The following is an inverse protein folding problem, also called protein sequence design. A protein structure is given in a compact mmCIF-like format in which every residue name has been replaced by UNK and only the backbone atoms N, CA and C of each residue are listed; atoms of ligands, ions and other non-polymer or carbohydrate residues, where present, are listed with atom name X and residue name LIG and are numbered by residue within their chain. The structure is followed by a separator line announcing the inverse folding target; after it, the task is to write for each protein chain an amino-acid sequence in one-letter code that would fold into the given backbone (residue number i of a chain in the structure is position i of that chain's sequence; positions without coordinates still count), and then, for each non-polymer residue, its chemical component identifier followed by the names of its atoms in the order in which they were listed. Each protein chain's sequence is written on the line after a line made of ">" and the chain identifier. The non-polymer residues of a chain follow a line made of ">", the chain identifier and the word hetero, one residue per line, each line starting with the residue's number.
data_IF_993316642292
#
_entry.id   IF_993316642292
#
_cell.length_a   1.000
_cell.length_b   1.000
_cell.length_c   1.000
_cell.angle_alpha   90.00
_cell.angle_beta   90.00
_cell.angle_gamma   90.00
#
_symmetry.space_group_name_H-M   'P 1'
#
loop_
_entity.id
_entity.type
_entity.pdbx_description
1 polymer ?
#
# COMPACT_ATOMS: atom_id res chain seq x y z
N UNK A 1 -18.27 -36.61 26.52
CA UNK A 1 -18.80 -35.89 28.06
C UNK A 1 -17.73 -35.01 28.12
N UNK A 2 -17.82 -33.98 28.75
CA UNK A 2 -16.33 -33.33 29.18
C UNK A 2 -15.65 -33.42 30.57
N UNK A 3 -14.46 -33.31 30.75
CA UNK A 3 -13.70 -33.48 31.42
C UNK A 3 -13.63 -31.54 32.06
N UNK A 4 -14.64 -31.27 33.62
CA UNK A 4 -14.61 -30.07 33.80
C UNK A 4 -13.10 -29.96 34.88
N UNK A 5 -12.37 -28.85 34.31
CA UNK A 5 -11.81 -27.94 35.86
C UNK A 5 -12.14 -27.01 36.23
N UNK A 6 -12.34 -27.32 37.61
CA UNK A 6 -12.56 -25.80 38.55
C UNK A 6 -11.88 -24.60 39.03
N UNK A 7 -12.00 -23.48 39.11
CA UNK A 7 -11.54 -22.31 38.93
C UNK A 7 -11.80 -22.49 40.87
N UNK A 8 -10.92 -22.32 41.54
CA UNK A 8 -11.51 -22.36 43.17
C UNK A 8 -11.08 -20.23 43.10
N UNK A 9 -12.32 -20.06 43.50
CA UNK A 9 -12.01 -18.41 43.78
C UNK A 9 -11.85 -18.23 45.20
N UNK A 10 -11.17 -17.83 45.93
CA UNK A 10 -10.47 -17.16 47.16
C UNK A 10 -10.47 -15.72 46.93
N UNK A 11 -11.73 -15.31 47.46
CA UNK A 11 -11.76 -13.62 47.72
C UNK A 11 -11.52 -13.74 49.26
N UNK A 12 -10.57 -12.54 49.89
CA UNK A 12 -10.39 -12.30 51.11
C UNK A 12 -9.99 -10.86 51.65
N UNK A 13 -11.06 -10.05 51.76
CA UNK A 13 -11.12 -9.15 52.62
C UNK A 13 -10.22 -7.96 53.12
N UNK A 14 -10.25 -7.14 53.19
CA UNK A 14 -9.25 -5.41 53.67
C UNK A 14 -9.03 -5.72 55.16
N UNK A 15 -8.23 -5.33 55.00
CA UNK A 15 -7.35 -4.53 56.48
C UNK A 15 -7.29 -3.62 56.38
N UNK A 16 -7.12 -2.57 56.70
CA UNK A 16 -6.95 -1.40 56.88
C UNK A 16 -5.57 -0.86 57.82
N UNK A 17 -4.96 0.12 57.66
CA UNK A 17 -4.05 0.12 58.39
C UNK A 17 -3.05 1.73 57.78
N UNK A 18 -4.06 2.92 59.22
CA UNK A 18 -2.92 4.11 59.10
C UNK A 18 -2.18 3.71 60.01
N UNK A 19 -1.37 4.68 59.15
CA UNK A 19 0.05 4.99 59.55
C UNK A 19 0.14 6.79 59.10
N UNK A 20 0.17 7.52 60.10
CA UNK A 20 0.63 8.64 59.64
C UNK A 20 1.82 9.13 59.96
N UNK A 21 2.45 9.49 58.78
CA UNK A 21 3.67 9.87 58.98
C UNK A 21 4.26 11.56 58.54
N UNK A 22 4.62 12.14 59.86
CA UNK A 22 5.27 13.17 59.35
C UNK A 22 6.02 13.66 58.41
N UNK A 23 6.34 14.65 58.42
CA UNK A 23 6.73 15.09 56.69
C UNK A 23 8.57 15.04 57.07
N UNK A 24 8.91 14.29 55.74
CA UNK A 24 10.51 14.72 54.97
C UNK A 24 10.45 15.09 53.82
N UNK A 25 10.86 16.16 53.30
CA UNK A 25 11.09 17.01 52.32
C UNK A 25 12.30 16.44 51.44
N UNK A 26 12.01 15.88 50.52
CA UNK A 26 13.15 15.18 49.48
C UNK A 26 12.86 15.84 48.38
N UNK A 27 13.77 16.16 47.90
CA UNK A 27 14.36 17.29 46.56
C UNK A 27 14.01 16.45 45.32
N UNK A 28 12.92 16.81 44.51
CA UNK A 28 12.34 17.49 43.40
C UNK A 28 12.99 17.10 41.67
N UNK A 29 12.88 15.81 41.92
CA UNK A 29 14.40 15.21 40.35
C UNK A 29 13.83 13.86 40.21
N UNK A 30 12.68 13.92 39.62
CA UNK A 30 11.90 12.32 38.50
C UNK A 30 11.02 13.08 37.45
N UNK A 31 11.73 12.58 36.07
CA UNK A 31 10.72 13.26 35.02
C UNK A 31 9.37 12.55 35.60
N UNK A 32 8.91 13.79 35.08
CA UNK A 32 6.84 13.65 34.97
C UNK A 32 6.86 12.44 33.68
N UNK A 33 6.22 11.30 34.52
CA UNK A 33 5.82 10.33 33.26
C UNK A 33 4.79 11.37 32.72
N UNK A 34 5.17 11.15 31.11
CA UNK A 34 4.05 11.69 30.25
C UNK A 34 3.14 10.44 30.35
N UNK A 35 1.80 11.64 30.07
CA UNK A 35 0.27 11.12 30.34
C UNK A 35 0.24 9.99 29.05
N UNK A 36 0.53 8.88 29.07
CA UNK A 36 0.27 7.82 28.01
C UNK A 36 -0.84 8.32 27.36
N UNK A 37 -0.07 8.23 26.03
CA UNK A 37 -0.63 8.87 24.38
C UNK A 37 -1.96 8.18 24.29
N UNK A 38 -3.14 9.07 24.44
CA UNK A 38 -4.47 8.53 24.00
C UNK A 38 -4.45 7.51 22.18
N UNK A 39 -4.92 6.19 22.77
CA UNK A 39 -4.42 5.35 21.28
C UNK A 39 -5.15 6.32 20.18
N UNK A 40 -3.91 5.91 18.91
CA UNK A 40 -4.03 7.01 17.88
C UNK A 40 -5.78 6.87 17.38
N UNK A 41 -6.28 7.91 17.01
CA UNK A 41 -7.02 7.55 16.23
C UNK A 41 -7.23 6.77 14.97
N UNK A 42 -8.21 6.09 14.40
CA UNK A 42 -8.14 5.15 13.31
C UNK A 42 -7.94 6.19 12.06
N UNK A 43 -7.09 6.02 10.97
CA UNK A 43 -6.47 6.76 10.26
C UNK A 43 -6.47 7.98 9.56
N UNK A 44 -6.33 8.79 9.65
CA UNK A 44 -6.39 10.32 8.93
C UNK A 44 -7.41 10.08 8.05
N UNK A 45 -8.06 10.99 7.45
CA UNK A 45 -8.74 10.85 5.96
C UNK A 45 -8.20 11.59 5.68
N UNK A 46 -7.53 11.23 3.72
CA UNK A 46 -6.47 11.85 3.19
C UNK A 46 -7.03 12.71 2.70
N UNK A 47 -6.15 13.79 2.76
CA UNK A 47 -6.03 15.48 2.21
C UNK A 47 -6.72 15.23 0.87
N UNK A 48 -7.33 16.28 -0.10
CA UNK A 48 -7.39 16.06 -1.64
C UNK A 48 -6.04 16.56 -1.75
N UNK A 49 -5.08 17.18 -1.50
CA UNK A 49 -3.71 17.45 -2.40
C UNK A 49 -2.99 15.86 -1.76
N UNK A 50 -3.22 15.34 -0.89
CA UNK A 50 -2.40 13.80 -1.30
C UNK A 50 -2.83 13.00 -2.29
N UNK A 51 -4.48 13.13 -1.92
CA UNK A 51 -4.91 11.96 -3.17
C UNK A 51 -4.31 12.79 -4.64
N UNK A 52 -4.34 14.10 -4.80
CA UNK A 52 -4.12 14.74 -6.20
C UNK A 52 -2.26 14.64 -6.47
N UNK A 53 -1.41 14.49 -5.22
CA UNK A 53 0.01 14.00 -5.34
C UNK A 53 -0.07 11.99 -5.88
N UNK A 54 -0.86 11.39 -5.33
CA UNK A 54 -0.55 9.64 -5.85
C UNK A 54 -1.31 9.91 -6.83
N UNK A 55 -2.33 10.67 -7.83
CA UNK A 55 -2.99 10.36 -8.91
C UNK A 55 -1.73 11.35 -9.71
N UNK A 56 -0.84 12.45 -9.57
CA UNK A 56 -0.08 12.73 -10.89
C UNK A 56 1.38 11.70 -10.52
N UNK A 57 2.05 10.88 -9.48
CA UNK A 57 2.53 9.96 -9.54
C UNK A 57 2.41 8.59 -10.11
N UNK A 58 1.30 8.32 -10.08
CA UNK A 58 0.75 7.09 -9.86
C UNK A 58 0.72 7.54 -11.84
N UNK A 59 -0.30 8.35 -12.28
CA UNK A 59 -0.87 8.16 -13.44
C UNK A 59 -1.02 9.25 -14.45
N UNK A 60 0.46 10.51 -13.65
CA UNK A 60 0.24 11.30 -14.64
C UNK A 60 -0.41 12.51 -14.73
N UNK A 61 -1.48 12.33 -14.18
CA UNK A 61 -2.63 12.99 -14.00
C UNK A 61 -2.59 14.65 -13.39
N UNK A 62 -3.56 14.88 -13.56
CA UNK A 62 -3.39 16.66 -13.36
C UNK A 62 -4.44 17.52 -14.01
N UNK A 63 -5.29 17.41 -13.07
CA UNK A 63 -6.70 18.18 -13.48
C UNK A 63 -6.51 19.87 -13.46
N UNK A 64 -7.39 20.93 -14.11
CA UNK A 64 -7.40 21.90 -14.27
C UNK A 64 -7.77 22.82 -12.74
N UNK A 65 -7.88 23.88 -12.52
CA UNK A 65 -8.64 24.45 -11.52
C UNK A 65 -10.13 24.27 -11.50
N UNK A 66 -10.64 24.86 -12.91
CA UNK A 66 -12.42 24.46 -12.88
C UNK A 66 -12.61 23.37 -14.26
N UNK A 67 -12.40 22.03 -14.17
CA UNK A 67 -12.19 20.86 -14.40
C UNK A 67 -13.54 21.10 -15.41
N UNK A 68 -13.67 20.72 -16.90
CA UNK A 68 -14.72 20.58 -17.65
C UNK A 68 -14.94 19.29 -17.25
N UNK A 69 -16.33 19.06 -17.59
CA UNK A 69 -17.12 17.13 -17.68
C UNK A 69 -15.83 16.41 -18.64
N UNK A 70 -15.38 17.02 -19.75
CA UNK A 70 -14.76 16.10 -20.74
C UNK A 70 -13.36 15.73 -20.01
N UNK A 71 -12.74 16.78 -19.29
CA UNK A 71 -11.22 16.28 -18.28
C UNK A 71 -11.97 15.79 -17.37
N UNK A 72 -12.91 15.42 -16.72
CA UNK A 72 -13.29 14.28 -15.45
C UNK A 72 -13.48 12.76 -16.41
N UNK A 73 -14.37 12.72 -17.47
CA UNK A 73 -14.02 11.76 -18.47
C UNK A 73 -12.64 11.30 -18.30
N UNK A 74 -11.67 11.89 -19.24
CA UNK A 74 -10.56 11.32 -19.93
C UNK A 74 -9.97 10.38 -18.65
N UNK A 75 -9.96 11.44 -17.38
CA UNK A 75 -9.38 11.17 -16.15
C UNK A 75 -10.19 9.95 -15.50
N UNK A 76 -10.70 9.99 -15.48
CA UNK A 76 -11.67 8.72 -15.37
C UNK A 76 -11.22 7.17 -15.71
N UNK A 77 -11.36 7.52 -17.36
CA UNK A 77 -10.61 6.80 -18.74
C UNK A 77 -9.58 6.16 -17.88
N UNK A 78 -8.69 7.38 -17.95
CA UNK A 78 -7.10 6.94 -17.44
C UNK A 78 -7.05 5.87 -16.14
N UNK A 79 -7.54 6.56 -14.95
CA UNK A 79 -7.15 5.39 -13.65
C UNK A 79 -8.17 4.14 -13.95
N UNK A 80 -9.17 4.00 -14.95
CA UNK A 80 -9.41 2.53 -14.78
C UNK A 80 -8.69 2.16 -15.92
N UNK A 81 -7.68 2.21 -15.95
CA UNK A 81 -6.58 1.85 -17.16
C UNK A 81 -7.17 1.22 -18.64
N UNK A 82 -8.81 1.77 -19.23
CA UNK A 82 -9.53 1.39 -20.57
C UNK A 82 -8.71 1.79 -21.88
N UNK A 83 -7.91 0.82 -22.48
CA UNK A 83 -7.12 0.73 -23.44
C UNK A 83 -8.24 1.23 -24.63
N UNK A 84 -7.74 1.44 -25.55
CA UNK A 84 -8.22 1.98 -27.11
C UNK A 84 -9.64 1.49 -27.37
N UNK A 85 -10.73 1.78 -27.15
CA UNK A 85 -12.07 1.60 -27.62
C UNK A 85 -12.11 1.28 -29.16
N UNK A 86 -13.17 1.01 -29.71
CA UNK A 86 -13.38 0.57 -31.03
C UNK A 86 -13.43 2.13 -31.69
N UNK A 87 -13.37 2.10 -32.79
CA UNK A 87 -13.18 3.57 -33.21
C UNK A 87 -14.86 4.29 -33.80
N UNK A 88 -15.81 4.11 -33.55
CA UNK A 88 -17.46 4.04 -33.56
C UNK A 88 -17.91 4.22 -32.89
N UNK A 89 -18.44 5.16 -32.40
CA UNK A 89 -19.52 4.98 -31.17
C UNK A 89 -20.47 6.05 -31.16
N UNK A 90 -21.84 6.26 -30.64
CA UNK A 90 -23.24 6.60 -30.64
C UNK A 90 -22.60 8.23 -30.54
N UNK A 91 -21.90 8.67 -30.42
CA UNK A 91 -21.46 10.63 -29.77
C UNK A 91 -22.07 11.32 -31.20
N UNK A 92 -22.98 12.33 -30.77
CA UNK A 92 -23.47 13.12 -31.71
C UNK A 92 -22.84 14.72 -31.90
N UNK A 93 -22.13 15.37 -30.58
CA UNK A 93 -21.56 16.38 -30.45
C UNK A 93 -19.85 16.41 -30.20
N UNK A 94 -19.19 14.81 -30.44
CA UNK A 94 -17.70 14.86 -30.46
C UNK A 94 -17.40 14.47 -31.66
N UNK A 95 -16.36 14.73 -31.94
CA UNK A 95 -15.75 14.15 -33.13
C UNK A 95 -14.48 12.72 -33.15
N UNK A 96 -14.27 12.06 -34.06
CA UNK A 96 -13.45 11.18 -33.68
C UNK A 96 -11.69 11.67 -33.31
N UNK A 97 -11.39 13.26 -33.57
CA UNK A 97 -10.40 13.86 -33.91
C UNK A 97 -10.31 14.34 -32.37
N UNK A 98 -11.53 14.49 -31.31
CA UNK A 98 -11.70 15.22 -30.36
C UNK A 98 -10.65 14.32 -29.22
N UNK A 99 -9.73 14.75 -28.61
CA UNK A 99 -8.88 13.98 -27.88
C UNK A 99 -9.79 13.27 -26.74
N UNK A 100 -10.97 14.08 -26.06
CA UNK A 100 -12.18 13.29 -25.00
C UNK A 100 -12.85 12.17 -25.84
N UNK A 101 -13.01 11.86 -26.97
CA UNK A 101 -13.74 10.85 -28.05
C UNK A 101 -13.23 9.06 -27.53
N UNK A 102 -12.13 9.21 -27.44
CA UNK A 102 -11.81 7.98 -26.81
C UNK A 102 -11.90 7.34 -25.97
N UNK A 103 -11.64 8.21 -24.40
CA UNK A 103 -12.20 7.75 -23.54
C UNK A 103 -13.72 7.68 -23.01
N UNK A 104 -14.07 8.85 -24.08
CA UNK A 104 -15.79 8.56 -23.61
C UNK A 104 -16.34 7.39 -24.29
N UNK A 105 -15.70 6.87 -25.37
CA UNK A 105 -16.14 5.98 -25.82
C UNK A 105 -15.75 4.47 -25.34
N UNK A 106 -14.51 4.82 -24.56
CA UNK A 106 -13.93 3.47 -23.38
C UNK A 106 -15.01 3.30 -22.77
N UNK A 107 -15.28 4.62 -21.33
CA UNK A 107 -16.51 4.73 -20.72
C UNK A 107 -17.96 4.66 -20.97
N UNK A 108 -18.55 4.53 -22.41
CA UNK A 108 -19.34 4.19 -22.95
C UNK A 108 -19.69 2.46 -23.08
N UNK A 109 -18.70 1.77 -23.55
CA UNK A 109 -18.51 0.94 -24.15
C UNK A 109 -18.56 -0.56 -22.69
N UNK A 110 -18.07 0.54 -21.29
CA UNK A 110 -18.43 0.11 -19.87
C UNK A 110 -19.77 0.57 -19.24
N UNK A 111 -20.31 1.24 -20.11
CA UNK A 111 -21.71 1.25 -19.53
C UNK A 111 -22.26 2.49 -18.50
N UNK A 112 -20.84 3.02 -18.33
CA UNK A 112 -20.50 4.54 -17.18
C UNK A 112 -21.06 5.78 -17.91
N UNK A 113 -21.10 6.10 -19.31
CA UNK A 113 -21.75 6.63 -20.08
C UNK A 113 -22.58 6.02 -20.33
N UNK A 114 -23.45 6.86 -20.63
CA UNK A 114 -24.66 5.97 -21.45
C UNK A 114 -25.94 7.12 -22.36
N UNK A 115 -25.39 7.91 -22.34
CA UNK A 115 -26.02 9.53 -23.55
C UNK A 115 -25.10 9.04 -25.05
N UNK A 116 -25.80 9.08 -25.97
CA UNK A 116 -25.20 10.28 -27.42
C UNK A 116 -24.75 11.59 -27.03
N UNK A 117 -24.81 12.00 -26.31
CA UNK A 117 -24.03 13.41 -26.32
C UNK A 117 -22.69 13.07 -24.84
N UNK A 118 -22.12 13.28 -25.05
CA UNK A 118 -20.66 13.99 -24.09
C UNK A 118 -20.93 15.00 -23.52
N UNK A 119 -21.28 16.12 -23.90
CA UNK A 119 -21.13 17.44 -23.18
C UNK A 119 -19.75 18.09 -22.70
N UNK A 120 -18.57 17.53 -23.76
CA UNK A 120 -17.17 17.51 -22.79
C UNK A 120 -17.11 19.30 -22.68
N UNK A 121 -16.92 20.33 -23.13
CA UNK A 121 -17.00 21.60 -22.91
C UNK A 121 -17.49 22.25 -21.42
N UNK A 122 -18.57 21.35 -21.21
CA UNK A 122 -19.74 21.49 -20.32
C UNK A 122 -18.55 21.98 -18.93
N UNK A 123 -19.06 22.37 -17.68
CA UNK A 123 -18.24 22.61 -16.48
C UNK A 123 -18.63 21.79 -15.69
N UNK A 124 -17.98 20.75 -15.24
CA UNK A 124 -17.88 19.73 -14.09
C UNK A 124 -19.35 20.24 -13.65
N UNK A 125 -20.19 19.72 -12.85
CA UNK A 125 -20.80 19.70 -11.75
C UNK A 125 -20.69 18.82 -10.61
N UNK A 126 -20.68 18.91 -9.39
CA UNK A 126 -20.66 18.06 -8.43
C UNK A 126 -21.33 17.05 -8.57
N UNK A 127 -22.63 17.31 -8.93
CA UNK A 127 -23.65 16.16 -9.66
C UNK A 127 -23.24 15.28 -10.46
N UNK A 128 -22.67 15.84 -11.27
CA UNK A 128 -22.17 15.00 -12.83
C UNK A 128 -21.21 14.36 -11.90
N UNK A 129 -19.89 14.56 -11.48
CA UNK A 129 -18.97 13.91 -11.42
C UNK A 129 -19.48 12.73 -10.13
N UNK A 130 -20.39 13.46 -9.09
CA UNK A 130 -20.84 11.67 -8.38
C UNK A 130 -21.48 10.57 -9.35
N UNK A 131 -22.66 11.39 -10.15
CA UNK A 131 -22.89 10.18 -11.30
C UNK A 131 -22.02 9.27 -11.99
N UNK A 132 -20.62 10.11 -12.46
CA UNK A 132 -19.62 9.24 -13.25
C UNK A 132 -19.26 8.18 -12.60
N UNK A 133 -18.46 8.88 -11.19
CA UNK A 133 -18.22 7.78 -10.08
C UNK A 133 -18.55 6.85 -9.72
N UNK A 134 -19.99 7.04 -9.12
CA UNK A 134 -20.84 5.83 -8.67
C UNK A 134 -20.93 4.45 -10.12
N UNK A 135 -20.77 5.14 -11.10
CA UNK A 135 -20.71 4.32 -12.46
C UNK A 135 -19.48 3.54 -12.44
N UNK A 136 -18.44 4.26 -12.22
CA UNK A 136 -17.04 4.04 -12.47
C UNK A 136 -16.39 3.31 -11.03
N UNK A 137 -17.02 3.33 -10.26
CA UNK A 137 -16.90 2.44 -9.46
C UNK A 137 -17.39 1.20 -9.33
N UNK A 138 -18.53 1.04 -9.89
CA UNK A 138 -19.14 -0.31 -10.29
C UNK A 138 -20.33 -0.51 -9.23
N UNK A 139 -20.68 0.85 -8.64
CA UNK A 139 -21.81 0.81 -7.85
C UNK A 139 -23.40 0.97 -8.47
N UNK A 140 -23.22 0.97 -9.63
CA UNK A 140 -24.83 1.41 -10.35
C UNK A 140 -25.58 0.49 -10.60
N UNK A 141 -25.81 -1.05 -10.37
CA UNK A 141 -26.60 -1.83 -10.29
C UNK A 141 -27.17 -1.88 -8.46
N UNK A 142 -26.02 -1.37 -7.61
CA UNK A 142 -26.56 -0.58 -6.29
C UNK A 142 -27.50 0.60 -6.12
N UNK A 143 -26.93 1.06 -6.74
CA UNK A 143 -27.56 2.24 -6.53
C UNK A 143 -29.15 2.62 -7.64
N UNK A 144 -29.11 1.64 -8.49
CA UNK A 144 -30.68 1.30 -8.95
C UNK A 144 -31.41 0.29 -8.09
N UNK A 145 -30.97 -0.39 -7.19
CA UNK A 145 -31.68 -1.02 -6.29
C UNK A 145 -32.66 0.03 -5.26
N UNK A 146 -32.30 1.35 -5.33
CA UNK A 146 -32.92 1.78 -4.01
C UNK A 146 -34.27 2.67 -4.17
N UNK A 147 -35.31 1.72 -3.87
CA UNK A 147 -36.74 2.18 -3.84
C UNK A 147 -36.35 4.11 -3.61
N UNK A 148 -37.70 4.49 -4.33
CA UNK A 148 -37.98 6.11 -3.53
C UNK A 148 -37.68 6.54 -2.24
N UNK A 149 -38.28 5.90 -0.83
CA UNK A 149 -38.05 6.00 0.55
C UNK A 149 -36.55 6.13 0.75
N UNK A 150 -35.97 4.82 0.60
CA UNK A 150 -34.30 5.21 0.61
C UNK A 150 -33.89 6.17 0.23
N UNK A 151 -34.21 6.57 -1.38
CA UNK A 151 -33.64 7.82 -2.07
C UNK A 151 -34.18 8.88 -1.18
N UNK A 152 -35.08 9.19 -0.71
CA UNK A 152 -35.28 9.89 0.51
C UNK A 152 -34.31 10.04 1.34
N UNK A 153 -34.43 9.19 1.92
CA UNK A 153 -33.92 9.30 3.31
C UNK A 153 -32.66 9.27 3.16
N UNK A 154 -31.86 8.78 2.48
CA UNK A 154 -30.26 9.18 2.06
C UNK A 154 -29.88 10.58 1.99
N UNK A 155 -30.70 11.14 0.75
CA UNK A 155 -30.51 12.48 0.08
C UNK A 155 -31.05 13.91 1.17
N UNK A 156 -31.32 13.01 2.40
CA UNK A 156 -32.09 14.19 3.30
C UNK A 156 -30.65 14.33 3.91
N UNK A 157 -29.75 13.39 4.58
CA UNK A 157 -28.57 13.84 4.90
C UNK A 157 -27.69 14.75 4.25
N UNK A 158 -27.79 14.66 2.97
CA UNK A 158 -26.90 16.00 2.14
C UNK A 158 -27.61 17.01 2.13
N UNK A 159 -28.64 17.52 2.70
CA UNK A 159 -29.99 18.47 2.61
C UNK A 159 -30.39 18.57 1.54
N UNK A 160 -30.76 17.57 0.88
CA UNK A 160 -31.57 17.05 -0.58
C UNK A 160 -32.62 16.75 -0.25
N UNK A 161 -34.07 17.58 -0.70
CA UNK A 161 -35.46 16.95 -0.71
C UNK A 161 -35.44 16.02 -2.26
N UNK A 162 -36.03 14.72 -2.12
CA UNK A 162 -36.53 14.10 -3.08
C UNK A 162 -37.46 13.44 -2.00
N UNK A 163 -39.08 12.71 -3.47
CA UNK A 163 -39.02 14.12 -4.75
C UNK A 163 -39.44 15.59 -4.41
N UNK A 164 -38.42 16.57 -5.34
CA UNK A 164 -38.25 17.59 -4.96
C UNK A 164 -38.66 18.70 -6.17
N UNK A 165 -38.12 19.53 -6.66
CA UNK A 165 -38.89 20.47 -7.30
C UNK A 165 -38.60 19.98 -8.70
N UNK A 166 -38.50 18.92 -8.99
CA UNK A 166 -38.66 18.25 -10.60
C UNK A 166 -36.59 18.24 -11.03
N UNK A 167 -35.90 18.57 -10.35
CA UNK A 167 -34.57 18.82 -10.91
C UNK A 167 -33.75 17.61 -10.80
N UNK A 168 -34.06 16.69 -10.01
CA UNK A 168 -33.15 15.46 -10.13
C UNK A 168 -34.50 14.47 -10.73
N UNK A 169 -33.59 13.56 -11.52
CA UNK A 169 -34.25 12.84 -11.78
C UNK A 169 -34.44 11.31 -11.37
N UNK A 170 -35.32 10.03 -11.32
CA UNK A 170 -35.42 9.19 -10.17
C UNK A 170 -33.64 8.71 -10.40
N UNK A 171 -33.22 8.25 -11.58
CA UNK A 171 -32.16 7.85 -11.82
C UNK A 171 -30.60 8.67 -11.27
N UNK A 172 -30.50 9.98 -11.23
CA UNK A 172 -29.82 10.37 -11.00
C UNK A 172 -30.21 10.79 -8.81
N UNK A 173 -31.37 10.90 -8.36
CA UNK A 173 -31.15 11.02 -7.16
C UNK A 173 -30.76 9.35 -6.46
N UNK A 174 -31.13 8.12 -7.34
CA UNK A 174 -30.57 6.84 -6.60
C UNK A 174 -28.88 6.80 -6.66
N UNK A 175 -28.49 7.35 -8.08
CA UNK A 175 -26.92 7.86 -7.85
C UNK A 175 -26.31 7.90 -6.48
N UNK A 176 -26.73 9.56 -6.73
CA UNK A 176 -26.11 10.47 -5.40
C UNK A 176 -26.64 9.70 -3.81
N UNK A 177 -27.99 9.07 -3.50
CA UNK A 177 -28.20 8.46 -2.25
C UNK A 177 -27.32 7.21 -2.38
N UNK A 178 -26.61 6.30 -3.47
CA UNK A 178 -26.06 5.11 -3.35
C UNK A 178 -24.36 5.81 -3.09
N UNK A 179 -24.00 6.87 -4.01
CA UNK A 179 -22.57 7.84 -3.17
C UNK A 179 -22.33 7.82 -1.68
N UNK A 180 -23.86 8.65 -1.06
CA UNK A 180 -24.02 9.21 0.30
C UNK A 180 -23.52 7.98 1.11
N UNK A 181 -24.35 7.06 1.01
CA UNK A 181 -24.34 5.57 1.59
C UNK A 181 -23.41 4.41 1.02
N UNK A 182 -22.48 4.43 0.60
CA UNK A 182 -21.47 3.47 0.09
C UNK A 182 -20.54 4.33 0.69
N UNK A 183 -20.58 6.02 1.08
CA UNK A 183 -18.83 6.50 1.47
C UNK A 183 -18.36 6.98 0.33
N UNK A 184 -19.04 6.87 -0.98
CA UNK A 184 -18.26 7.10 -2.27
C UNK A 184 -18.36 8.69 -2.13
N UNK A 185 -19.16 9.47 -1.88
CA UNK A 185 -19.40 11.06 -1.58
C UNK A 185 -18.65 11.09 0.25
N UNK A 186 -16.96 11.64 0.12
CA UNK A 186 -17.09 11.20 1.32
C UNK A 186 -18.23 12.08 2.45
N UNK A 187 -18.24 12.26 3.95
CA UNK A 187 -18.81 12.73 4.87
C UNK A 187 -18.23 14.56 5.14
N UNK A 188 -17.06 14.79 4.94
CA UNK A 188 -17.02 15.98 4.42
C UNK A 188 -17.39 16.80 3.90
N UNK A 189 -18.05 16.14 2.66
CA UNK A 189 -18.53 17.23 1.52
C UNK A 189 -20.02 17.19 1.84
N UNK A 190 -20.62 16.28 2.70
CA UNK A 190 -22.25 16.07 3.08
C UNK A 190 -22.84 17.42 2.98
N UNK A 191 -22.25 18.13 4.41
CA UNK A 191 -23.13 19.01 4.81
C UNK A 191 -23.13 20.66 3.83
N UNK A 192 -22.20 20.45 2.53
CA UNK A 192 -22.34 21.60 1.65
C UNK A 192 -22.46 21.12 0.51
N UNK A 193 -23.33 19.97 0.25
CA UNK A 193 -23.04 19.20 -0.82
C UNK A 193 -24.19 19.89 -2.03
N UNK A 194 -24.02 20.35 -2.90
CA UNK A 194 -24.63 21.04 -3.73
C UNK A 194 -24.71 20.56 -5.46
N UNK A 195 -25.55 19.52 -5.70
CA UNK A 195 -25.07 19.08 -7.06
C UNK A 195 -24.88 19.82 -8.07
N UNK A 196 -25.28 21.00 -7.70
CA UNK A 196 -25.71 21.82 -8.95
C UNK A 196 -24.19 22.73 -9.07
N UNK A 197 -23.61 22.76 -8.48
CA UNK A 197 -22.33 23.55 -7.83
C UNK A 197 -21.43 23.11 -9.00
N UNK A 198 -20.63 24.44 -9.30
CA UNK A 198 -19.56 23.76 -10.20
C UNK A 198 -18.45 22.64 -9.23
N UNK A 199 -17.60 21.78 -9.73
CA UNK A 199 -16.80 20.65 -9.22
C UNK A 199 -15.55 21.61 -9.47
N UNK A 200 -14.67 21.60 -8.71
CA UNK A 200 -13.59 22.36 -8.23
C UNK A 200 -12.24 21.36 -8.52
N UNK A 201 -10.93 21.06 -8.58
CA UNK A 201 -9.71 20.45 -8.88
C UNK A 201 -10.05 19.64 -7.68
N UNK A 202 -10.20 20.07 -6.30
CA UNK A 202 -9.99 19.07 -5.35
C UNK A 202 -11.31 18.37 -4.96
N UNK A 203 -12.11 18.37 -5.55
CA UNK A 203 -13.74 18.03 -5.12
C UNK A 203 -13.37 16.45 -6.39
N UNK A 204 -12.87 16.88 -7.63
CA UNK A 204 -13.02 15.80 -8.73
C UNK A 204 -11.81 15.21 -8.49
N UNK A 205 -10.36 15.41 -7.71
CA UNK A 205 -9.65 14.60 -7.71
C UNK A 205 -9.95 13.52 -6.37
N UNK A 206 -10.55 14.27 -5.17
CA UNK A 206 -11.28 13.25 -4.56
C UNK A 206 -11.80 12.05 -5.25
N UNK A 207 -12.64 12.48 -5.85
CA UNK A 207 -13.43 11.50 -6.35
C UNK A 207 -13.00 10.44 -7.33
N UNK A 208 -11.82 10.93 -7.87
CA UNK A 208 -11.12 10.19 -8.75
C UNK A 208 -10.81 8.99 -7.60
N UNK A 209 -9.85 9.46 -6.69
CA UNK A 209 -9.47 8.87 -5.57
C UNK A 209 -10.37 7.27 -4.98
N UNK A 210 -11.52 8.46 -4.65
CA UNK A 210 -13.01 7.31 -4.11
C UNK A 210 -13.23 6.11 -5.14
N UNK A 211 -13.03 6.38 -6.44
CA UNK A 211 -13.31 5.18 -7.72
C UNK A 211 -12.21 4.45 -7.59
N UNK A 212 -10.85 4.73 -7.26
CA UNK A 212 -9.85 3.71 -6.75
C UNK A 212 -9.76 2.69 -5.85
N UNK A 213 -10.15 3.39 -4.90
CA UNK A 213 -10.82 3.37 -3.27
C UNK A 213 -11.38 1.96 -3.13
N UNK A 214 -12.68 2.36 -4.08
CA UNK A 214 -14.13 1.41 -3.80
C UNK A 214 -13.31 0.11 -4.89
N UNK A 215 -12.98 0.13 -6.06
CA UNK A 215 -12.45 -1.00 -7.00
C UNK A 215 -10.59 -1.74 -6.02
N UNK A 216 -10.06 -1.11 -4.82
CA UNK A 216 -9.23 -1.65 -4.30
C UNK A 216 -7.53 -1.29 -5.23
N UNK A 217 -7.81 -0.29 -5.84
CA UNK A 217 -6.79 0.07 -6.98
C UNK A 217 -6.05 1.18 -6.64
N UNK A 218 -6.62 1.57 -5.40
CA UNK A 218 -5.70 3.15 -4.53
C UNK A 218 -4.30 2.69 -4.06
N UNK A 219 -4.03 2.88 -2.80
CA UNK A 219 -2.99 2.22 -1.92
C UNK A 219 -3.44 1.05 -1.44
N UNK A 220 -2.92 0.37 -1.96
CA UNK A 220 -2.58 -1.04 -1.66
C UNK A 220 -2.31 -1.14 0.24
N UNK A 221 -2.77 -1.73 1.15
CA UNK A 221 -2.28 -1.84 2.52
C UNK A 221 -3.50 -2.53 3.03
N UNK A 222 -2.86 -3.72 4.10
CA UNK A 222 -3.21 -4.35 4.81
C UNK A 222 -4.16 -3.90 5.83
N UNK A 223 -3.35 -2.93 6.77
CA UNK A 223 -3.65 -2.33 8.07
C UNK A 223 -2.82 -1.17 8.46
N UNK A 224 -2.95 -0.18 9.65
CA UNK A 224 -2.63 0.62 10.07
C UNK A 224 -2.04 0.05 11.68
N UNK A 225 -1.17 0.99 11.36
CA UNK A 225 -0.47 1.00 13.48
C UNK A 225 -1.24 1.06 13.99
N UNK A 226 -1.78 2.40 13.72
CA UNK A 226 -3.27 2.31 14.77
C UNK A 226 -4.69 1.66 15.12
N UNK A 227 -4.58 0.53 13.67
CA UNK A 227 -5.38 -0.23 14.22
C UNK A 227 -5.58 -1.30 15.08
N UNK A 228 -6.80 -1.49 15.87
CA UNK A 228 -6.78 -2.28 16.87
C UNK A 228 -6.60 -4.47 16.94
N UNK A 229 -6.88 -4.26 14.77
CA UNK A 229 -6.54 -5.16 14.82
C UNK A 229 -5.55 -5.69 13.81
N UNK A 230 -4.41 -5.03 14.23
CA UNK A 230 -3.24 -4.75 12.76
C UNK A 230 -2.57 -6.02 13.68
N UNK A 231 -2.11 -6.97 14.59
CA UNK A 231 -1.44 -8.08 14.59
C UNK A 231 -2.26 -9.31 14.11
N UNK A 232 -3.25 -9.15 14.36
CA UNK A 232 -3.93 -10.29 13.56
C UNK A 232 -4.55 -10.39 12.31
N UNK A 233 -4.68 -9.55 11.27
CA UNK A 233 -4.43 -9.32 9.98
C UNK A 233 -2.99 -9.63 9.26
N UNK A 234 -1.80 -9.11 10.35
CA UNK A 234 -0.53 -9.44 10.08
C UNK A 234 -0.39 -10.76 9.53
N UNK A 235 -0.65 -11.09 10.91
CA UNK A 235 -0.16 -12.53 11.38
C UNK A 235 -1.29 -13.66 10.02
N UNK A 236 -2.45 -13.26 10.04
CA UNK A 236 -3.61 -13.82 8.68
C UNK A 236 -2.81 -14.04 7.64
N UNK A 237 -2.22 -12.61 6.79
CA UNK A 237 -1.35 -12.35 5.88
C UNK A 237 -0.38 -13.25 5.57
N UNK A 238 0.60 -13.23 6.76
CA UNK A 238 1.54 -14.11 6.66
C UNK A 238 1.68 -15.53 6.54
N UNK A 239 0.34 -15.97 7.52
CA UNK A 239 -0.26 -17.72 7.51
C UNK A 239 -0.43 -17.85 6.24
N UNK A 240 -1.00 -17.19 5.24
CA UNK A 240 -1.70 -17.80 3.99
C UNK A 240 -0.78 -17.40 2.87
N UNK A 241 0.43 -17.32 3.34
CA UNK A 241 1.93 -17.16 1.86
C UNK A 241 2.18 -18.78 1.75
N UNK A 242 2.57 -18.67 0.94
CA UNK A 242 3.30 -20.29 0.24
C UNK A 242 4.82 -19.38 -0.46
N UNK A 243 5.78 -20.47 -0.40
CA UNK A 243 7.15 -20.14 -1.57
C UNK A 243 6.01 -19.71 -3.43
N UNK A 244 6.75 -18.60 -3.13
CA UNK A 244 6.48 -17.80 -4.77
C UNK A 244 7.60 -18.95 -5.63
N UNK A 245 6.99 -19.67 -6.52
CA UNK A 245 7.45 -20.10 -7.63
C UNK A 245 6.74 -19.52 -8.80
N UNK A 246 7.72 -19.19 -9.94
CA UNK A 246 7.60 -18.29 -11.23
C UNK A 246 8.41 -19.28 -12.08
N UNK A 247 7.88 -20.35 -13.01
CA UNK A 247 8.75 -21.05 -13.54
C UNK A 247 8.95 -20.44 -14.92
N UNK A 248 8.86 -19.24 -15.46
CA UNK A 248 8.80 -18.59 -16.31
C UNK A 248 10.31 -17.26 -16.25
N UNK A 249 10.49 -16.72 -14.67
CA UNK A 249 11.50 -16.32 -14.97
C UNK A 249 12.43 -17.26 -13.46
N UNK A 250 12.80 -18.31 -12.85
CA UNK A 250 13.27 -18.52 -11.99
C UNK A 250 14.34 -19.70 -12.89
N UNK A 251 14.37 -20.10 -14.36
CA UNK A 251 15.66 -20.33 -14.98
C UNK A 251 16.71 -19.65 -15.12
N UNK A 252 16.41 -18.19 -15.57
CA UNK A 252 16.88 -17.10 -15.98
C UNK A 252 17.84 -16.57 -14.64
N UNK A 253 17.47 -15.91 -13.41
CA UNK A 253 18.00 -15.90 -12.42
C UNK A 253 18.74 -17.00 -11.23
N UNK A 254 18.42 -18.17 -11.56
CA UNK A 254 18.67 -19.51 -11.07
C UNK A 254 20.00 -19.53 -11.54
N UNK A 255 20.12 -19.29 -13.10
CA UNK A 255 21.86 -19.46 -14.23
C UNK A 255 21.94 -17.98 -13.49
N UNK A 256 21.86 -16.72 -13.79
CA UNK A 256 22.50 -15.69 -13.09
C UNK A 256 23.18 -15.42 -11.51
N UNK A 257 22.33 -16.55 -10.53
CA UNK A 257 22.71 -17.00 -9.04
C UNK A 257 24.48 -17.93 -9.65
N UNK A 258 24.13 -18.88 -10.50
CA UNK A 258 24.98 -19.72 -10.32
C UNK A 258 26.33 -19.25 -11.19
N UNK A 259 26.06 -18.19 -12.40
CA UNK A 259 27.56 -17.85 -12.44
C UNK A 259 27.91 -16.66 -11.53
N UNK A 260 27.30 -16.43 -10.62
CA UNK A 260 27.72 -15.16 -9.32
C UNK A 260 27.63 -14.02 -10.04
N UNK A 261 26.87 -13.56 -11.37
CA UNK A 261 26.47 -12.36 -11.37
C UNK A 261 25.45 -11.83 -10.36
N UNK A 262 24.73 -12.27 -9.45
CA UNK A 262 24.30 -11.69 -8.21
C UNK A 262 24.59 -12.77 -7.00
N UNK A 263 24.43 -12.20 -5.70
CA UNK A 263 24.54 -13.11 -4.50
C UNK A 263 23.05 -13.44 -4.08
N UNK A 264 21.96 -12.94 -4.78
CA UNK A 264 20.35 -13.63 -4.17
C UNK A 264 19.57 -12.87 -5.18
N UNK A 265 18.44 -13.06 -5.50
CA UNK A 265 17.32 -12.62 -5.67
C UNK A 265 16.03 -12.70 -5.01
N UNK A 266 15.01 -11.65 -5.54
CA UNK A 266 13.93 -11.92 -4.87
C UNK A 266 12.49 -12.35 -5.84
N UNK A 267 11.59 -13.33 -5.94
CA UNK A 267 10.55 -13.65 -6.39
C UNK A 267 9.31 -12.51 -5.69
N UNK A 268 8.85 -12.09 -6.41
CA UNK A 268 7.48 -11.15 -6.07
C UNK A 268 6.29 -11.37 -6.67
N UNK A 269 5.40 -10.48 -6.11
CA UNK A 269 3.69 -10.68 -6.98
C UNK A 269 3.22 -9.42 -6.83
N UNK A 270 3.23 -8.87 -8.18
CA UNK A 270 3.08 -7.48 -8.49
C UNK A 270 1.21 -6.94 -7.78
N UNK A 271 0.27 -8.19 -7.78
CA UNK A 271 -0.61 -7.43 -6.68
C UNK A 271 -0.58 -7.04 -5.59
N UNK A 272 0.51 -7.24 -4.58
CA UNK A 272 0.99 -7.03 -3.33
C UNK A 272 1.49 -5.68 -3.46
N UNK A 273 1.78 -4.78 -4.72
CA UNK A 273 2.56 -3.63 -4.62
C UNK A 273 1.93 -2.54 -4.06
N UNK A 274 2.52 -1.83 -2.97
CA UNK A 274 1.69 -1.00 -1.80
C UNK A 274 1.07 0.35 -2.55
N UNK A 275 1.90 0.72 -3.96
CA UNK A 275 1.14 2.11 -4.33
C UNK A 275 1.08 3.05 -3.20
N UNK A 276 2.37 3.52 -2.55
CA UNK A 276 2.52 4.31 -1.44
C UNK A 276 3.09 5.55 -2.21
N UNK A 277 2.72 6.67 -1.19
CA UNK A 277 3.48 7.79 -1.41
C UNK A 277 4.88 7.40 -1.05
N UNK A 278 5.67 7.97 -2.31
CA UNK A 278 7.06 7.49 -1.98
C UNK A 278 7.97 8.53 -1.26
N UNK A 279 7.33 9.71 -1.15
CA UNK A 279 8.22 10.43 -0.41
C UNK A 279 7.86 10.35 1.01
N UNK A 280 6.62 9.27 1.38
CA UNK A 280 6.70 9.06 3.03
C UNK A 280 6.66 7.41 3.27
N UNK A 281 7.29 6.72 2.51
CA UNK A 281 7.04 5.13 2.17
C UNK A 281 8.35 4.78 2.43
N UNK A 282 8.83 3.75 2.86
CA UNK A 282 10.03 2.97 2.85
C UNK A 282 9.60 1.12 3.07
N UNK A 283 10.44 0.35 2.88
CA UNK A 283 10.06 -1.00 2.65
C UNK A 283 10.97 -1.59 3.78
N UNK A 284 10.46 -2.58 4.84
CA UNK A 284 11.66 -3.45 5.58
C UNK A 284 11.59 -5.17 5.15
N UNK A 285 12.66 -5.96 4.43
CA UNK A 285 12.75 -6.78 4.23
C UNK A 285 13.11 -7.85 5.54
N UNK A 286 12.31 -8.97 5.57
CA UNK A 286 12.29 -10.29 6.82
C UNK A 286 11.79 -11.30 6.37
N UNK A 287 12.56 -12.26 7.55
CA UNK A 287 11.55 -13.54 7.67
C UNK A 287 10.60 -14.29 8.62
N UNK A 288 11.21 -13.33 9.95
CA UNK A 288 10.33 -13.99 11.17
C UNK A 288 9.46 -13.07 11.42
N UNK A 289 8.23 -13.41 11.28
CA UNK A 289 7.21 -12.89 11.49
C UNK A 289 6.82 -12.25 13.47
N UNK A 290 7.42 -12.79 13.89
CA UNK A 290 7.48 -12.67 15.28
C UNK A 290 8.00 -11.07 15.23
N UNK A 291 9.19 -11.08 14.69
CA UNK A 291 10.10 -9.35 14.32
C UNK A 291 9.10 -8.53 13.85
N UNK A 292 8.77 -8.57 12.69
CA UNK A 292 7.46 -7.67 12.23
C UNK A 292 6.46 -7.42 13.19
N UNK A 293 5.89 -8.39 14.16
CA UNK A 293 4.67 -8.18 15.35
C UNK A 293 5.36 -7.08 16.28
N UNK A 294 6.87 -7.33 16.57
CA UNK A 294 7.21 -6.68 17.48
C UNK A 294 7.88 -5.27 16.96
N UNK A 295 8.32 -5.05 15.97
CA UNK A 295 8.48 -3.84 14.73
C UNK A 295 7.34 -2.52 14.62
N UNK A 296 6.36 -3.59 14.96
CA UNK A 296 4.82 -2.55 14.53
C UNK A 296 4.66 -2.17 16.21
N UNK A 297 4.68 -2.93 17.20
CA UNK A 297 4.47 -2.71 18.73
C UNK A 297 5.59 -1.25 19.11
N UNK A 298 6.75 -1.56 18.29
CA UNK A 298 7.56 -0.48 18.74
C UNK A 298 7.50 0.87 17.94
N UNK A 299 6.93 0.79 16.24
CA UNK A 299 6.90 2.24 16.18
C UNK A 299 5.42 2.55 16.27
N UNK A 300 4.32 1.72 17.06
CA UNK A 300 3.79 2.26 17.67
C UNK A 300 3.98 3.07 19.17
N UNK A 301 5.08 2.45 19.98
CA UNK A 301 5.44 3.15 20.86
C UNK A 301 6.32 4.62 20.71
N UNK A 302 6.68 4.25 20.25
CA UNK A 302 7.26 5.32 19.40
C UNK A 302 6.37 6.81 18.68
N UNK A 303 5.37 6.66 18.48
CA UNK A 303 4.31 7.50 18.21
C UNK A 303 4.27 7.28 16.52
N UNK A 304 5.03 6.38 15.34
CA UNK A 304 4.72 6.61 14.68
C UNK A 304 3.54 5.98 14.11
N UNK A 305 3.35 6.77 13.00
CA UNK A 305 1.86 6.14 12.30
C UNK A 305 1.90 5.89 10.88
N UNK A 306 1.77 4.16 10.35
CA UNK A 306 1.56 4.31 8.88
C UNK A 306 0.69 3.31 8.73
N UNK A 307 0.46 3.03 7.53
CA UNK A 307 -0.01 2.29 6.41
C UNK A 307 1.15 1.21 6.04
N UNK A 308 0.61 -0.28 6.71
CA UNK A 308 1.33 -1.12 6.58
C UNK A 308 0.74 -1.92 5.32
N UNK A 309 1.54 -2.62 4.51
CA UNK A 309 1.30 -3.70 3.47
C UNK A 309 2.22 -4.40 3.55
N UNK A 310 2.26 -5.82 3.59
CA UNK A 310 2.65 -7.21 3.90
C UNK A 310 2.79 -7.66 2.60
N UNK A 311 4.11 -7.48 1.65
CA UNK A 311 3.97 -8.15 0.02
C UNK A 311 4.96 -9.49 0.80
N UNK A 312 4.12 -10.90 0.40
CA UNK A 312 4.81 -11.99 0.25
C UNK A 312 6.36 -12.19 -1.00
N UNK A 313 7.20 -12.72 -0.36
CA UNK A 313 8.12 -12.76 -1.23
C UNK A 313 9.35 -14.19 -0.76
N UNK A 314 9.79 -14.67 -2.06
CA UNK A 314 10.68 -15.85 -2.11
C UNK A 314 12.28 -15.26 -2.40
N UNK A 315 12.91 -15.00 -1.47
CA UNK A 315 14.32 -15.38 -1.73
C UNK A 315 15.32 -16.51 -1.61
N UNK A 316 16.12 -16.13 -2.66
CA UNK A 316 16.86 -17.36 -3.44
C UNK A 316 18.19 -16.85 -3.35
N UNK A 317 18.69 -17.86 -2.62
CA UNK A 317 20.64 -17.58 -2.51
C UNK A 317 21.16 -18.46 -2.83
N UNK A 318 22.54 -18.56 -2.85
CA UNK A 318 23.65 -19.69 -2.77
C UNK A 318 23.76 -20.34 -1.26
N UNK A 319 23.27 -21.64 -1.28
CA UNK A 319 23.23 -22.56 -0.27
C UNK A 319 24.73 -23.32 -0.28
N UNK A 320 25.67 -23.43 0.51
CA UNK A 320 26.69 -23.88 0.81
C UNK A 320 26.82 -24.86 0.94
N UNK A 321 27.50 -26.22 0.75
CA UNK A 321 27.61 -27.47 1.15
C UNK A 321 27.52 -27.44 2.60
N UNK A 322 28.42 -26.86 3.27
CA UNK A 322 29.21 -26.73 4.57
C UNK A 322 27.62 -26.74 5.78
N UNK A 323 26.96 -25.86 4.63
CA UNK A 323 25.00 -25.44 6.07
C UNK A 323 24.76 -26.32 6.42
N UNK A 324 25.31 -27.80 5.77
CA UNK A 324 24.01 -28.82 6.01
C UNK A 324 23.82 -29.70 5.14
N UNK A 325 22.67 -30.62 5.41
CA UNK A 325 22.36 -30.95 3.81
C UNK A 325 20.97 -30.56 3.31
N UNK A 326 20.69 -30.86 2.22
CA UNK A 326 19.41 -30.14 1.22
C UNK A 326 18.16 -30.31 2.22
N UNK A 327 17.22 -29.36 2.94
CA UNK A 327 16.31 -29.51 3.21
C UNK A 327 15.36 -28.87 2.44
N UNK A 328 13.61 -29.53 2.73
CA UNK A 328 12.62 -29.18 2.01
C UNK A 328 11.29 -28.95 2.90
N UNK A 329 10.71 -27.92 3.30
CA UNK A 329 9.34 -27.71 3.87
C UNK A 329 8.22 -26.73 3.16
N UNK A 330 7.25 -26.80 3.72
CA UNK A 330 5.92 -25.54 2.92
C UNK A 330 6.89 -24.58 2.63
N UNK A 331 7.62 -23.57 3.59
CA UNK A 331 8.49 -22.54 3.51
C UNK A 331 9.78 -22.20 3.30
N UNK A 332 10.67 -23.27 3.32
CA UNK A 332 12.04 -23.20 2.33
C UNK A 332 12.14 -24.53 1.93
N UNK A 333 13.00 -24.44 0.83
CA UNK A 333 13.95 -25.68 -0.16
C UNK A 333 14.98 -24.93 -0.55
N UNK A 334 16.17 -26.21 -0.44
CA UNK A 334 17.35 -26.36 -0.97
C UNK A 334 17.11 -27.13 -2.13
N UNK A 335 17.69 -26.54 -3.79
CA UNK A 335 18.06 -27.40 -4.89
C UNK A 335 19.33 -27.69 -5.06
N UNK A 336 19.78 -28.99 -4.62
CA UNK A 336 20.90 -29.02 -5.07
C UNK A 336 22.04 -28.44 -6.76
N UNK A 337 22.56 -28.36 -6.44
CA UNK A 337 24.03 -28.38 -8.02
C UNK A 337 24.93 -29.35 -8.21
N UNK A 338 25.35 -29.58 -9.03
CA UNK A 338 26.15 -30.57 -9.11
C UNK A 338 27.93 -30.32 -8.51
N UNK A 339 28.15 -28.91 -8.17
CA UNK A 339 29.30 -28.99 -7.27
C UNK A 339 29.26 -29.03 -5.67
N UNK A 340 27.85 -29.58 -5.75
CA UNK A 340 27.53 -29.85 -4.38
C UNK A 340 27.00 -28.58 -3.37
N UNK A 341 27.17 -27.62 -3.60
CA UNK A 341 25.67 -26.36 -3.29
C UNK A 341 24.88 -26.42 -3.59
N UNK A 342 23.83 -25.42 -3.37
CA UNK A 342 22.83 -25.62 -3.86
C UNK A 342 21.79 -24.07 -4.31
N UNK A 343 20.62 -24.01 -4.09
CA UNK A 343 20.34 -23.01 -4.25
C UNK A 343 19.31 -22.96 -3.01
N UNK A 344 18.75 -22.22 -2.14
CA UNK A 344 17.93 -22.07 -0.96
C UNK A 344 16.65 -21.43 -1.28
N UNK A 345 15.44 -21.78 -1.45
CA UNK A 345 14.40 -20.69 -1.84
C UNK A 345 13.59 -20.51 -0.41
N UNK A 346 13.68 -19.54 0.41
CA UNK A 346 12.91 -18.98 1.89
C UNK A 346 11.96 -18.30 1.53
N UNK A 347 10.80 -18.41 1.68
CA UNK A 347 9.27 -17.79 2.42
C UNK A 347 9.62 -16.65 3.24
N UNK A 348 9.83 -15.44 2.83
CA UNK A 348 9.80 -14.25 3.47
C UNK A 348 9.13 -12.83 3.20
N UNK A 349 9.14 -11.94 3.51
CA UNK A 349 8.39 -10.61 3.44
C UNK A 349 9.00 -9.34 3.23
N UNK A 350 8.56 -8.50 2.41
CA UNK A 350 8.75 -6.57 2.43
C UNK A 350 7.73 -6.37 3.79
N UNK A 351 7.65 -5.80 4.51
CA UNK A 351 6.93 -4.98 5.31
C UNK A 351 7.14 -3.26 4.20
N UNK A 352 5.89 -3.21 3.80
CA UNK A 352 6.14 -1.54 2.98
C UNK A 352 5.07 -0.96 4.44
N UNK A 353 5.97 0.87 4.25
CA UNK A 353 5.06 1.54 5.52
C UNK A 353 4.78 2.54 4.54
N UNK A 354 3.59 3.31 4.54
CA UNK A 354 3.28 4.41 4.07
C UNK A 354 3.08 5.84 6.07
N UNK A 355 4.44 6.26 6.01
CA UNK A 355 3.76 7.21 7.15
C UNK A 355 3.44 8.41 6.96
N UNK A 356 2.65 9.29 7.75
CA UNK A 356 1.64 9.94 8.23
C UNK A 356 2.21 11.33 7.49
N UNK A 357 3.70 11.15 7.80
CA UNK A 357 5.07 12.48 7.63
C UNK A 357 6.22 12.02 6.84
N UNK A 358 6.73 12.77 5.62
CA UNK A 358 8.34 12.62 5.91
C UNK A 358 9.33 12.60 6.93
N UNK A 359 8.98 12.92 7.69
CA UNK A 359 9.80 13.43 9.12
C UNK A 359 9.56 12.11 10.11
N UNK A 360 8.60 11.63 10.23
CA UNK A 360 8.32 9.97 10.41
C UNK A 360 9.01 8.91 9.47
N UNK A 361 9.05 8.90 8.72
CA UNK A 361 9.80 8.21 7.63
C UNK A 361 11.28 8.40 8.25
N UNK A 362 11.89 9.64 7.99
CA UNK A 362 12.95 9.78 8.41
C UNK A 362 13.42 9.08 9.77
N UNK A 363 12.64 8.92 11.06
CA UNK A 363 13.20 8.77 12.09
C UNK A 363 13.10 7.24 12.25
N UNK A 364 12.96 6.44 11.27
CA UNK A 364 12.87 5.03 11.04
C UNK A 364 14.29 4.52 11.61
N UNK A 365 15.07 4.93 10.55
CA UNK A 365 16.66 4.65 10.87
C UNK A 365 16.86 4.59 12.13
N UNK A 366 16.48 5.38 12.72
CA UNK A 366 17.08 5.65 14.29
C UNK A 366 16.40 4.57 15.48
N UNK A 367 15.09 4.38 14.57
CA UNK A 367 14.42 3.00 15.55
C UNK A 367 15.35 2.00 15.31
N UNK A 368 15.54 1.35 14.09
CA UNK A 368 15.84 0.27 13.40
C UNK A 368 17.55 -0.21 14.54
N UNK A 369 18.10 1.14 14.37
CA UNK A 369 19.21 1.38 14.83
C UNK A 369 19.59 1.20 16.24
N UNK A 370 18.30 1.44 17.04
CA UNK A 370 18.38 1.34 18.48
C UNK A 370 18.24 0.08 19.28
N UNK A 371 16.45 -0.71 18.22
CA UNK A 371 15.93 -1.41 18.74
C UNK A 371 15.97 -2.81 17.93
N UNK A 372 16.17 -2.73 16.58
CA UNK A 372 16.11 -3.70 15.84
C UNK A 372 17.62 -4.10 14.82
N UNK A 373 18.80 -3.76 15.39
CA UNK A 373 20.00 -4.06 14.51
C UNK A 373 20.69 -4.64 15.30
N UNK A 374 22.04 -5.82 15.34
CA UNK A 374 22.72 -6.41 15.96
C UNK A 374 24.18 -5.48 15.67
N UNK A 375 24.94 -5.74 16.96
CA UNK A 375 26.05 -4.97 17.08
C UNK A 375 27.02 -5.93 17.74
N UNK A 376 26.88 -6.62 18.44
CA UNK A 376 27.31 -7.73 19.45
C UNK A 376 26.94 -9.03 19.62
N UNK A 377 26.90 -10.23 19.65
CA UNK A 377 27.15 -11.26 19.77
C UNK A 377 25.65 -11.84 20.85
N UNK A 378 26.18 -10.84 22.37
CA UNK A 378 25.36 -10.90 23.22
C UNK A 378 24.28 -9.90 23.46
N UNK A 379 24.14 -8.79 22.73
CA UNK A 379 23.24 -7.70 22.80
C UNK A 379 21.44 -7.74 23.65
N UNK A 380 21.69 -7.43 24.33
CA UNK A 380 20.53 -7.04 25.03
C UNK A 380 19.29 -6.10 24.77
N UNK A 381 18.18 -5.74 24.99
CA UNK A 381 17.18 -5.11 24.68
C UNK A 381 16.84 -4.22 23.04
N UNK A 382 17.00 -5.90 22.50
CA UNK A 382 16.43 -6.34 20.74
C UNK A 382 15.42 -6.53 20.88
N UNK A 383 14.70 -6.37 19.43
CA UNK A 383 13.58 -7.03 19.25
C UNK A 383 13.94 -8.65 18.76
N UNK A 384 13.11 -9.50 18.53
CA UNK A 384 13.63 -11.28 18.28
C UNK A 384 13.98 -10.53 16.75
N UNK A 385 14.50 -11.62 16.07
CA UNK A 385 14.99 -11.82 15.66
C UNK A 385 16.35 -10.97 14.46
N UNK A 386 16.25 -9.68 15.31
CA UNK A 386 17.13 -8.66 15.16
C UNK A 386 18.47 -9.24 14.17
N UNK A 387 18.72 -8.70 12.78
CA UNK A 387 19.85 -9.17 12.06
C UNK A 387 21.25 -7.87 12.42
N UNK A 388 22.23 -8.24 11.91
CA UNK A 388 23.39 -7.67 11.88
C UNK A 388 23.27 -6.29 10.68
N UNK A 389 23.23 -7.19 9.55
CA UNK A 389 22.53 -6.12 8.31
C UNK A 389 21.38 -6.78 7.89
N UNK A 390 20.65 -5.60 9.05
CA UNK A 390 18.95 -5.86 8.38
C UNK A 390 18.75 -4.93 7.30
N UNK A 391 17.86 -5.09 6.37
CA UNK A 391 17.52 -4.89 4.75
C UNK A 391 16.42 -3.76 5.07
N UNK A 392 16.53 -2.39 4.69
CA UNK A 392 15.46 -1.74 4.44
C UNK A 392 15.62 -0.25 3.42
N UNK A 393 14.55 0.00 2.71
CA UNK A 393 14.93 0.99 1.39
C UNK A 393 13.88 1.65 1.56
N UNK A 394 14.44 3.10 0.60
CA UNK A 394 13.37 4.03 0.53
C UNK A 394 13.74 4.56 -1.32
N UNK A 395 12.56 4.73 -1.88
CA UNK A 395 12.71 5.27 -3.07
C UNK A 395 13.17 7.03 -3.39
N UNK A 396 13.11 7.62 -2.01
CA UNK A 396 13.62 8.85 -2.22
C UNK A 396 14.69 8.74 -1.38
N UNK A 397 15.59 9.95 -1.23
CA UNK A 397 16.76 10.05 -0.46
C UNK A 397 16.17 10.37 0.94
N UNK A 398 17.49 9.53 1.30
CA UNK A 398 17.11 9.64 3.16
C UNK A 398 18.50 9.81 3.86
N UNK A 399 18.87 10.70 4.88
CA UNK A 399 20.03 10.46 5.86
C UNK A 399 20.89 9.15 5.75
N UNK A 400 22.41 9.30 6.08
CA UNK A 400 22.61 8.09 6.07
C UNK A 400 22.72 6.73 4.87
N UNK A 401 21.69 7.13 4.47
CA UNK A 401 21.43 5.58 3.39
C UNK A 401 22.02 5.86 1.93
N UNK A 402 22.41 5.01 1.16
CA UNK A 402 23.36 4.80 0.39
C UNK A 402 22.68 4.73 -0.74
N UNK A 403 23.11 5.36 -2.19
CA UNK A 403 22.46 4.66 -3.53
C UNK A 403 22.45 3.22 -4.03
N UNK A 404 21.55 2.27 -4.33
CA UNK A 404 22.14 1.47 -5.33
C UNK A 404 21.54 1.37 -6.57
N UNK A 405 21.26 -0.04 -6.92
CA UNK A 405 20.17 -0.45 -8.10
C UNK A 405 19.49 -1.40 -7.56
N UNK A 406 18.03 -1.49 -7.84
CA UNK A 406 17.28 -3.05 -8.36
C UNK A 406 17.35 -2.99 -9.45
N UNK A 407 16.59 -4.06 -10.02
CA UNK A 407 17.40 -4.66 -11.36
C UNK A 407 16.28 -5.63 -11.36
N UNK A 408 14.96 -5.50 -12.27
CA UNK A 408 13.96 -6.30 -12.30
C UNK A 408 13.35 -7.02 -13.57
N UNK A 409 13.04 -8.33 -13.64
CA UNK A 409 12.74 -8.90 -14.70
C UNK A 409 11.14 -9.24 -14.65
N UNK A 410 10.60 -8.39 -15.55
CA UNK A 410 9.42 -8.56 -15.79
C UNK A 410 8.82 -9.93 -16.08
N UNK A 411 7.52 -10.57 -15.54
CA UNK A 411 7.33 -11.67 -15.63
C UNK A 411 5.47 -11.58 -15.95
N UNK A 412 4.07 -12.25 -16.15
CA UNK A 412 2.92 -12.25 -16.21
C UNK A 412 2.43 -11.95 -14.51
N UNK A 413 2.61 -11.02 -13.93
CA UNK A 413 1.84 -10.48 -12.69
C UNK A 413 2.60 -10.63 -11.67
N UNK A 414 4.44 -11.21 -11.92
CA UNK A 414 4.99 -11.38 -11.41
C UNK A 414 6.64 -10.66 -11.67
N UNK A 415 7.53 -10.63 -10.85
CA UNK A 415 8.56 -10.53 -11.55
C UNK A 415 9.83 -10.92 -10.30
N UNK A 416 11.17 -11.15 -10.51
CA UNK A 416 12.41 -11.23 -10.01
C UNK A 416 13.13 -9.74 -9.98
N UNK A 417 13.82 -9.80 -8.45
CA UNK A 417 14.39 -8.57 -8.37
C UNK A 417 15.44 -8.87 -8.02
N UNK A 418 16.82 -8.26 -8.01
CA UNK A 418 18.16 -8.55 -7.54
C UNK A 418 18.93 -6.99 -7.04
N UNK A 419 19.36 -6.83 -6.00
CA UNK A 419 20.35 -5.63 -5.53
C UNK A 419 21.56 -5.62 -6.25
N UNK A 420 22.08 -4.70 -6.62
CA UNK A 420 23.55 -4.36 -7.32
C UNK A 420 24.00 -3.10 -6.29
N UNK A 421 25.40 -2.82 -6.74
CA UNK A 421 25.94 -1.29 -6.79
C UNK A 421 25.40 -0.92 -8.09
N UNK A 422 25.51 0.07 -7.98
CA UNK A 422 24.88 1.24 -9.47
C UNK A 422 25.13 1.50 -10.75
N UNK A 423 27.01 1.01 -9.93
CA UNK A 423 28.24 0.78 -11.26
C UNK A 423 28.05 -0.60 -11.96
N UNK A 424 27.57 -1.43 -11.37
CA UNK A 424 27.23 -2.81 -11.63
C UNK A 424 26.25 -3.39 -12.43
N UNK A 425 24.75 -2.44 -12.58
CA UNK A 425 23.29 -2.34 -13.11
C UNK A 425 23.72 -2.88 -14.31
N UNK A 426 24.29 -2.27 -15.60
CA UNK A 426 24.73 -3.06 -16.65
C UNK A 426 25.29 -3.82 -16.97
N UNK A 427 26.14 -4.12 -16.61
CA UNK A 427 27.41 -5.68 -16.45
C UNK A 427 26.20 -6.79 -15.80
N UNK A 428 25.15 -6.26 -14.99
CA UNK A 428 23.57 -7.64 -14.58
C UNK A 428 22.91 -7.47 -16.00
N UNK A 429 22.51 -6.78 -16.45
CA UNK A 429 21.36 -6.14 -16.93
C UNK A 429 22.19 -7.38 -19.08
N UNK A 430 23.39 -6.63 -19.02
CA UNK A 430 23.98 -7.41 -20.44
C UNK A 430 24.39 -9.02 -20.02
N UNK A 431 24.33 -9.18 -18.70
CA UNK A 431 24.32 -11.27 -18.28
C UNK A 431 23.30 -12.21 -18.07
N UNK A 432 22.12 -11.19 -17.80
CA UNK A 432 20.71 -11.59 -18.60
C UNK A 432 20.66 -11.88 -19.36
N UNK A 433 21.11 -10.65 -20.50
CA UNK A 433 21.14 -11.26 -21.92
C UNK A 433 21.71 -12.28 -22.68
N UNK A 434 22.60 -12.54 -22.13
CA UNK A 434 23.61 -13.80 -22.25
C UNK A 434 23.08 -14.57 -21.95
N UNK A 435 21.76 -15.12 -20.88
CA UNK A 435 21.34 -15.75 -20.15
C UNK A 435 19.92 -16.08 -21.02
N UNK A 436 19.04 -15.17 -21.68
CA UNK A 436 17.86 -15.31 -21.75
C UNK A 436 17.90 -14.04 -22.58
N UNK A 437 17.96 -14.10 -24.14
CA UNK A 437 18.10 -12.94 -25.39
C UNK A 437 16.68 -11.82 -24.98
N UNK A 438 15.53 -12.19 -24.86
CA UNK A 438 14.27 -11.90 -25.21
C UNK A 438 13.85 -11.59 -23.90
N UNK A 439 14.51 -11.64 -22.26
CA UNK A 439 14.42 -10.73 -21.33
C UNK A 439 14.80 -9.17 -21.36
N UNK A 440 13.54 -8.51 -20.59
CA UNK A 440 13.73 -7.20 -20.42
C UNK A 440 14.37 -7.22 -18.79
N UNK A 441 15.27 -5.96 -18.67
CA UNK A 441 15.76 -5.72 -17.73
C UNK A 441 15.69 -4.10 -17.19
N UNK A 442 14.89 -3.88 -16.47
CA UNK A 442 14.26 -2.71 -16.22
C UNK A 442 15.36 -2.22 -15.01
N UNK A 443 16.23 -1.16 -15.03
CA UNK A 443 17.03 -0.77 -13.57
C UNK A 443 16.97 0.44 -12.93
N UNK A 444 16.54 0.90 -11.75
CA UNK A 444 16.63 1.75 -11.06
C UNK A 444 16.89 2.06 -10.03
N UNK A 445 17.39 3.13 -9.51
CA UNK A 445 18.01 3.55 -8.23
C UNK A 445 17.33 3.69 -7.40
N UNK A 446 17.64 3.28 -6.24
CA UNK A 446 17.19 3.49 -4.88
C UNK A 446 17.95 3.84 -3.38
N UNK A 447 17.47 4.29 -2.41
CA UNK A 447 18.33 4.14 -1.25
C UNK A 447 18.58 3.57 -0.40
N UNK A 448 19.10 2.65 0.20
CA UNK A 448 19.47 1.54 1.55
C UNK A 448 19.93 2.09 2.72
N UNK A 449 19.46 1.19 3.72
CA UNK A 449 20.51 1.34 5.00
C UNK A 449 21.71 0.96 4.51
N UNK A 450 23.09 1.46 5.38
CA UNK A 450 24.24 1.97 5.26
C UNK A 450 25.23 -0.04 5.87
N UNK A 451 23.83 -0.48 6.79
CA UNK A 451 24.36 -2.13 6.77
C UNK A 451 23.99 -2.97 5.47
N UNK A 452 22.79 -3.04 4.80
CA UNK A 452 22.90 -3.61 3.79
C UNK A 452 23.68 -3.13 2.88
N UNK A 453 23.82 -1.75 2.82
CA UNK A 453 25.08 -1.36 1.49
C UNK A 453 26.49 -1.90 1.45
N UNK A 454 27.10 -1.98 3.08
CA UNK A 454 28.20 -2.91 3.54
C UNK A 454 28.14 -4.58 2.98
N UNK A 455 26.78 -4.70 3.05
CA UNK A 455 26.83 -6.45 2.91
C UNK A 455 27.16 -6.63 1.29
N UNK A 456 26.21 -5.83 0.25
CA UNK A 456 26.88 -5.57 -1.01
C UNK A 456 27.85 -5.40 -1.24
N UNK A 457 29.26 -4.89 -0.78
CA UNK A 457 30.34 -4.78 -0.92
C UNK A 457 31.48 -6.12 -0.40
N UNK A 458 30.50 -6.54 0.66
CA UNK A 458 31.25 -7.89 0.79
C UNK A 458 31.71 -7.66 2.28
N UNK A 459 31.18 -6.80 2.97
CA UNK A 459 31.93 -6.44 4.37
C UNK A 459 30.81 -7.03 5.16
N UNK A 460 30.83 -7.79 6.35
CA UNK A 460 29.92 -8.66 7.42
C UNK A 460 30.39 -8.49 8.66
N UNK A 461 30.74 -7.23 9.00
CA UNK A 461 31.24 -6.82 10.03
C UNK A 461 30.61 -5.50 10.63
#
# INVERSE_FOLDING_TARGET
>A
MPHRFTFRTRTLLALSVSLAFSGLSLPSGFPSAQPASAAPAAGSAETPAAIEAFLQDRYGLSLPAAPTKGDFIAETAEILELGDAAIAGPFTDVSVSDAVYRPALALYSQGILTSDTVGAAAPLTRGTAVYLAVKAAGLKELAYTYPQEKVQASLSRLGLAYPGDGRLTLQAAQELAAAADSGLLPEAYAASFDPWAPAGKAFAAVLLGQILSVRGEYKHYLTTTGDSEVYSKLLQAYRTQVLIEVPALQPAVDQALKEGLITGYNLKDERYAPHFDKSRSLTYGHSDIAHAVQLIGLLRSEGLQAKIQLEPKTSAFLYLKEWGEPETSPDYKVVPLENGNGIAYAREYDLSFEFDTAEQKETFNGIISAYAKKNSEDQHGLITGSWWQPLYYSLTELPEYKLIANNVIQGDGYYAQTFTLVDQAQAFADGIKKIKPDAGVDSYTFWVDEPFYNYLLGGFK
#
